data_IF_507819551377
#
_entry.id   IF_507819551377
#
_cell.length_a   1.000
_cell.length_b   1.000
_cell.length_c   1.000
_cell.angle_alpha   90.00
_cell.angle_beta   90.00
_cell.angle_gamma   90.00
#
_symmetry.space_group_name_H-M   'P 1'
#
loop_
_entity.id
_entity.type
_entity.pdbx_description
1 polymer ?
#
# COMPACT_ATOMS: atom_id res chain seq x y z
N UNK A 1 -5.12 -1.10 -8.45
CA UNK A 1 -4.32 -1.14 -7.13
C UNK A 1 -2.71 0.65 -7.11
N UNK A 2 -2.90 0.65 -6.25
CA UNK A 2 -1.77 1.99 -5.88
C UNK A 2 -0.35 1.50 -5.43
N UNK A 3 0.68 1.49 -5.72
CA UNK A 3 1.69 0.65 -5.12
C UNK A 3 2.89 2.74 -5.54
N UNK A 4 3.32 2.94 -4.59
CA UNK A 4 4.86 4.04 -4.11
C UNK A 4 6.23 3.51 -5.17
N UNK A 5 6.70 4.49 -5.97
CA UNK A 5 7.68 3.96 -6.42
C UNK A 5 9.03 3.92 -5.86
N UNK A 6 8.86 4.84 -4.39
CA UNK A 6 9.86 5.10 -3.68
C UNK A 6 9.96 3.83 -2.67
N UNK A 7 9.06 2.76 -2.34
CA UNK A 7 8.26 1.96 -1.55
C UNK A 7 8.98 0.17 -2.13
N UNK A 8 10.46 -0.05 -2.52
CA UNK A 8 10.63 -0.92 -2.61
C UNK A 8 10.45 -2.66 -2.26
N UNK A 9 10.41 -2.54 -0.82
CA UNK A 9 10.21 -3.39 -0.17
C UNK A 9 8.67 -4.13 0.00
N UNK A 10 7.57 -3.52 -0.55
CA UNK A 10 6.16 -4.06 -0.59
C UNK A 10 6.93 -5.47 -1.63
N UNK A 11 6.97 -6.71 -0.84
CA UNK A 11 6.60 -8.17 -1.20
C UNK A 11 5.64 -8.42 -1.81
N UNK A 12 5.46 -9.75 -2.51
CA UNK A 12 4.20 -10.27 -3.19
C UNK A 12 3.26 -10.60 -2.24
N UNK A 13 3.91 -11.34 -1.22
CA UNK A 13 3.16 -11.77 -0.04
C UNK A 13 2.02 -10.68 0.70
N UNK A 14 2.41 -9.45 0.81
CA UNK A 14 1.71 -8.13 0.39
C UNK A 14 0.18 -7.85 -0.55
N UNK A 15 0.54 -8.09 -1.19
CA UNK A 15 -0.15 -8.07 -2.46
C UNK A 15 -1.34 -9.21 -2.19
N UNK A 16 -0.61 -10.36 -2.29
CA UNK A 16 -1.68 -11.47 -2.18
C UNK A 16 -2.69 -11.55 -1.50
N UNK A 17 -2.12 -10.56 0.16
CA UNK A 17 -2.95 -10.71 1.46
C UNK A 17 -4.02 -9.80 1.19
N UNK A 18 -3.78 -8.43 0.10
CA UNK A 18 -5.01 -7.49 0.19
C UNK A 18 -6.02 -8.33 -1.10
N UNK A 19 -5.10 -9.16 -2.14
CA UNK A 19 -6.35 -9.34 -3.11
C UNK A 19 -7.10 -10.54 -2.62
N UNK A 20 -6.54 -11.58 -1.66
CA UNK A 20 -7.43 -12.24 -0.98
C UNK A 20 -8.52 -11.98 -0.10
N UNK A 21 -7.87 -10.67 0.75
CA UNK A 21 -9.01 -9.91 1.27
C UNK A 21 -10.54 -9.31 0.60
N UNK A 22 -9.56 -8.76 -0.85
CA UNK A 22 -10.80 -8.35 -1.62
C UNK A 22 -11.99 -9.42 -2.03
N UNK A 23 -10.92 -10.39 -2.18
CA UNK A 23 -12.16 -11.82 -2.66
C UNK A 23 -13.07 -12.45 -1.74
N UNK A 24 -12.95 -12.14 -0.30
CA UNK A 24 -13.93 -12.59 0.85
C UNK A 24 -14.26 -11.85 1.20
N UNK A 25 -14.03 -10.09 0.95
CA UNK A 25 -15.18 -9.27 1.51
C UNK A 25 -15.18 -7.97 0.47
N UNK A 26 -15.47 -7.60 -0.62
CA UNK A 26 -15.78 -6.80 -1.33
C UNK A 26 -16.17 -5.02 -0.72
N UNK A 27 -14.77 -4.32 -0.47
CA UNK A 27 -14.82 -2.87 -0.56
C UNK A 27 -14.02 -1.74 -1.44
N UNK A 28 -14.58 -0.45 -1.30
CA UNK A 28 -14.21 0.35 -2.10
C UNK A 28 -12.62 0.80 -1.54
N UNK A 29 -12.22 0.39 -0.63
CA UNK A 29 -10.98 0.64 -0.58
C UNK A 29 -10.33 -0.40 0.53
N UNK A 30 -8.98 -1.33 -0.02
CA UNK A 30 -8.74 -2.08 1.10
C UNK A 30 -7.50 -1.51 1.19
N UNK A 31 -6.74 -1.50 2.19
CA UNK A 31 -5.10 -0.74 3.04
C UNK A 31 -4.78 -2.20 3.90
N UNK A 32 -3.48 -2.29 3.69
CA UNK A 32 -2.72 -2.79 4.45
C UNK A 32 -2.25 -1.82 5.66
N UNK A 33 -2.38 -2.80 7.19
CA UNK A 33 -2.40 -2.19 8.11
C UNK A 33 -0.62 -3.22 8.49
N UNK A 34 0.33 -2.67 9.47
CA UNK A 34 1.14 -3.53 10.33
C UNK A 34 1.11 -2.91 12.17
N UNK A 35 1.43 -3.36 12.91
CA UNK A 35 0.62 -2.70 14.34
C UNK A 35 -0.25 -1.42 14.05
N UNK A 36 -1.29 -1.74 13.77
CA UNK A 36 -2.42 -0.60 13.94
C UNK A 36 -2.16 0.51 12.85
N UNK A 37 -1.15 0.46 11.96
CA UNK A 37 -0.66 1.63 11.60
C UNK A 37 -0.82 1.55 9.73
N UNK A 38 -1.52 2.30 9.04
CA UNK A 38 -1.98 2.25 7.58
C UNK A 38 -0.30 2.54 6.91
N UNK A 39 -0.46 1.19 5.72
CA UNK A 39 0.28 1.89 4.85
C UNK A 39 -0.10 1.59 3.66
N UNK A 40 0.85 1.55 2.50
CA UNK A 40 0.71 0.93 0.99
C UNK A 40 1.00 -0.69 0.55
N UNK A 41 0.14 -1.31 0.01
CA UNK A 41 -0.27 -0.16 -1.29
C UNK A 41 -2.04 -0.55 -1.02
N UNK A 42 -2.67 0.42 -1.99
CA UNK A 42 -3.78 0.82 -1.94
C UNK A 42 -4.72 -0.19 -2.56
N UNK A 43 -5.42 -0.84 -2.58
CA UNK A 43 -6.34 -1.40 -3.50
C UNK A 43 -7.52 -0.24 -3.45
N UNK A 44 -7.82 -0.07 -4.67
CA UNK A 44 -9.17 1.09 -4.85
C UNK A 44 -10.18 0.20 -6.26
N UNK A 45 -11.64 -0.16 -5.38
CA UNK A 45 -12.55 -0.16 -6.48
C UNK A 45 -12.97 0.86 -7.62
N UNK A 46 -13.28 0.03 -8.45
CA UNK A 46 -13.32 0.80 -10.29
C UNK A 46 -14.79 1.69 -9.60
N UNK A 47 -15.78 1.11 -8.71
CA UNK A 47 -16.68 2.44 -7.78
C UNK A 47 -16.57 4.20 -7.76
N UNK A 48 -14.86 3.79 -7.12
CA UNK A 48 -14.82 5.33 -6.92
C UNK A 48 -13.43 6.08 -7.74
N UNK A 49 -13.20 5.97 -9.17
CA UNK A 49 -12.26 6.23 -9.92
C UNK A 49 -12.61 7.53 -10.13
N UNK A 50 -13.74 7.62 -10.33
CA UNK A 50 -14.33 8.93 -10.72
C UNK A 50 -13.93 9.61 -9.76
N UNK A 51 -13.91 9.56 -8.21
CA UNK A 51 -13.85 10.56 -7.05
C UNK A 51 -12.46 10.16 -6.86
N UNK A 52 -11.29 9.44 -7.40
CA UNK A 52 -10.24 9.45 -7.45
C UNK A 52 -9.39 10.73 -8.39
N UNK A 53 -10.21 10.71 -9.56
CA UNK A 53 -10.07 11.75 -10.73
C UNK A 53 -10.34 12.91 -10.23
N UNK A 54 -11.67 13.43 -9.37
CA UNK A 54 -12.04 14.36 -9.78
C UNK A 54 -10.76 15.20 -7.72
N UNK A 55 -9.72 14.28 -7.60
CA UNK A 55 -8.93 14.58 -6.48
C UNK A 55 -7.99 16.27 -7.52
N UNK A 56 -7.93 16.93 -6.69
CA UNK A 56 -6.93 18.03 -6.90
C UNK A 56 -6.05 18.85 -5.84
N UNK A 57 -4.80 19.24 -6.33
CA UNK A 57 -4.03 19.62 -5.22
C UNK A 57 -3.26 18.40 -4.57
N UNK A 58 -2.51 19.27 -3.79
CA UNK A 58 -1.08 18.39 -3.06
C UNK A 58 -1.74 17.60 -1.97
N UNK A 59 -2.82 17.25 -1.90
CA UNK A 59 -3.60 16.48 -0.54
C UNK A 59 -3.42 14.70 -1.32
N UNK A 60 -3.25 14.68 -2.36
CA UNK A 60 -3.45 13.11 -2.44
C UNK A 60 -4.72 12.39 -2.09
N UNK A 61 -4.47 11.10 -2.49
CA UNK A 61 -5.42 10.23 -2.26
C UNK A 61 -5.89 10.16 -0.65
N UNK A 62 -4.92 11.02 0.35
CA UNK A 62 -5.51 11.47 1.62
C UNK A 62 -6.62 11.82 2.08
N UNK A 63 -7.86 12.79 1.15
CA UNK A 63 -8.64 12.83 1.68
C UNK A 63 -9.85 11.68 1.09
N UNK A 64 -9.05 10.68 0.26
CA UNK A 64 -10.32 9.71 0.13
C UNK A 64 -10.18 8.43 1.73
N UNK A 65 -9.35 8.57 2.41
CA UNK A 65 -9.46 8.25 3.54
C UNK A 65 -10.54 8.95 4.81
N UNK A 66 -10.98 10.03 4.69
CA UNK A 66 -11.61 10.82 5.12
C UNK A 66 -12.97 10.41 4.94
N UNK A 67 -13.52 10.78 3.73
CA UNK A 67 -14.39 10.49 2.98
C UNK A 67 -15.20 9.40 3.09
N UNK A 68 -14.47 8.20 3.23
CA UNK A 68 -14.68 6.89 2.55
C UNK A 68 -14.41 6.09 4.26
N UNK A 69 -14.43 6.62 5.44
CA UNK A 69 -13.81 6.03 6.68
C UNK A 69 -14.45 4.51 6.57
N UNK A 70 -15.89 4.15 6.58
CA UNK A 70 -16.66 3.52 6.85
C UNK A 70 -16.83 2.48 5.39
N UNK A 71 -15.89 2.58 4.41
CA UNK A 71 -15.66 1.56 3.19
C UNK A 71 -14.36 1.41 2.74
N UNK A 72 -13.25 1.49 3.90
CA UNK A 72 -12.31 1.19 4.05
C UNK A 72 -12.25 -0.65 4.70
N UNK A 73 -11.75 -1.40 3.75
CA UNK A 73 -10.97 -2.87 4.72
C UNK A 73 -9.90 -2.80 4.52
N UNK A 74 -9.60 -2.51 6.48
CA UNK A 74 -8.16 -2.64 6.38
C UNK A 74 -7.62 -4.31 6.88
N UNK A 75 -6.29 -4.57 5.92
CA UNK A 75 -5.87 -5.78 6.36
C UNK A 75 -4.65 -5.64 7.25
N UNK A 76 -4.72 -6.34 7.94
CA UNK A 76 -3.50 -6.55 8.97
C UNK A 76 -2.35 -7.86 8.34
N UNK A 77 -1.21 -6.95 8.28
CA UNK A 77 -0.16 -7.79 7.33
C UNK A 77 1.12 -7.63 8.50
N UNK A 78 1.67 -8.63 8.54
CA UNK A 78 3.32 -9.04 9.08
C UNK A 78 4.75 -8.40 8.86
N UNK A 79 4.16 -7.63 7.59
CA UNK A 79 5.60 -7.16 6.96
C UNK A 79 5.39 -5.59 7.08
N UNK A 80 6.70 -5.32 7.71
CA UNK A 80 6.80 -3.55 8.02
C UNK A 80 6.96 -2.89 6.64
N UNK A 81 7.15 -3.29 5.88
CA UNK A 81 7.74 -2.81 4.26
C UNK A 81 6.67 -2.07 4.07
N UNK A 82 5.62 -2.15 4.68
CA UNK A 82 4.42 -0.62 4.02
C UNK A 82 5.12 0.08 4.15
N UNK A 83 5.76 0.36 5.19
CA UNK A 83 5.71 1.71 5.66
C UNK A 83 7.45 2.68 5.54
N UNK A 84 8.10 1.51 4.58
CA UNK A 84 9.36 1.50 4.15
C UNK A 84 10.20 2.53 2.86
N UNK A 85 9.98 3.85 3.18
CA UNK A 85 10.15 4.91 1.82
C UNK A 85 11.11 5.15 2.34
N UNK A 86 12.30 5.37 0.69
CA UNK A 86 13.30 5.97 0.21
C UNK A 86 13.28 7.19 0.06
N UNK A 87 13.22 8.25 0.75
CA UNK A 87 13.08 9.76 0.60
C UNK A 87 14.49 10.22 0.61
N UNK A 88 15.25 10.12 1.11
CA UNK A 88 16.83 10.31 1.38
C UNK A 88 18.08 9.22 1.32
N UNK A 89 19.20 9.69 1.00
CA UNK A 89 20.66 9.19 0.64
C UNK A 89 21.08 8.19 2.11
N UNK A 90 20.36 8.71 3.66
CA UNK A 90 20.13 8.32 4.72
C UNK A 90 19.52 7.06 4.66
N UNK A 91 18.41 7.04 4.19
CA UNK A 91 17.47 6.13 4.02
C UNK A 91 17.99 5.41 3.16
N UNK A 92 18.51 5.72 1.93
CA UNK A 92 18.88 4.59 0.76
C UNK A 92 20.11 3.47 1.43
N UNK A 93 21.05 3.98 2.42
CA UNK A 93 21.99 3.18 3.14
C UNK A 93 21.38 2.83 4.17
N UNK A 94 20.46 3.07 4.79
CA UNK A 94 19.92 2.37 5.95
C UNK A 94 19.36 1.21 5.72
N UNK A 95 18.66 1.22 4.20
CA UNK A 95 17.61 -0.08 3.72
C UNK A 95 18.73 -0.94 2.93
N UNK A 96 19.54 -0.34 2.20
CA UNK A 96 20.74 -1.21 1.56
C UNK A 96 21.55 -2.47 2.27
N UNK A 97 22.26 -1.72 3.20
CA UNK A 97 22.77 -2.34 4.06
C UNK A 97 22.01 -3.54 5.01
N UNK A 98 20.76 -3.34 5.31
CA UNK A 98 19.66 -4.09 5.88
C UNK A 98 19.27 -5.09 5.21
N UNK A 99 20.15 -6.55 5.42
CA UNK A 99 19.57 -8.14 4.81
C UNK A 99 18.05 -8.63 4.80
N UNK A 100 17.63 -7.36 3.92
CA UNK A 100 15.81 -7.98 3.62
C UNK A 100 16.32 -9.37 2.83
N UNK A 101 15.14 -9.58 2.58
CA UNK A 101 15.02 -11.20 1.61
C UNK A 101 15.02 -10.61 0.32
N UNK A 102 15.42 -11.04 -0.45
CA UNK A 102 16.46 -11.03 -1.79
C UNK A 102 14.83 -11.22 -2.27
N UNK A 103 14.41 -9.93 -3.09
CA UNK A 103 13.22 -9.69 -3.98
C UNK A 103 13.43 -10.32 -5.27
N UNK A 104 12.98 -11.73 -5.02
CA UNK A 104 13.44 -12.62 -6.10
C UNK A 104 12.79 -11.89 -7.66
N UNK A 105 13.45 -11.77 -9.01
CA UNK A 105 13.52 -11.18 -10.01
C UNK A 105 12.19 -11.33 -10.65
N UNK A 106 11.28 -10.87 -10.93
CA UNK A 106 9.71 -11.56 -11.53
C UNK A 106 10.29 -12.97 -12.56
N UNK A 107 9.84 -13.81 -13.05
CA UNK A 107 9.93 -14.85 -13.42
C UNK A 107 9.70 -14.41 -14.96
N UNK A 108 10.65 -14.47 -15.62
CA UNK A 108 10.75 -14.42 -17.21
C UNK A 108 9.47 -15.03 -18.18
#
# INVERSE_FOLDING_TARGET
MFLLGDQPFIGPTIIDSLILALQKQPANLIIPTFQGKRGNPVLAHRSIFELIQGITGDKGARVLFRSLKDQILEVEVFDQGIHLDVDTIEDYRRLADADFPEIAPPAK
#
